data_IF_007593324904
#
_entry.id   IF_007593324904
#
_cell.length_a   1.000
_cell.length_b   1.000
_cell.length_c   1.000
_cell.angle_alpha   90.00
_cell.angle_beta   90.00
_cell.angle_gamma   90.00
#
_symmetry.space_group_name_H-M   'P 1'
#
loop_
_entity.id
_entity.type
_entity.pdbx_description
1 polymer ?
2 non-polymer ?
3 non-polymer ?
4 non-polymer ?
5 non-polymer ?
6 water ?
#
# COMPACT_ATOMS: atom_id res chain seq x y z
N UNK A 1 -22.37 -7.89 -3.96
CA UNK A 1 -22.46 -7.91 -5.41
C UNK A 1 -21.40 -6.97 -5.99
N UNK A 2 -21.78 -5.75 -6.38
CA UNK A 2 -20.79 -4.83 -6.92
C UNK A 2 -19.92 -4.26 -5.81
N UNK A 3 -18.82 -3.59 -6.22
CA UNK A 3 -17.75 -3.23 -5.28
C UNK A 3 -18.23 -2.26 -4.20
N UNK A 4 -18.99 -1.25 -4.58
CA UNK A 4 -19.43 -0.26 -3.60
C UNK A 4 -20.36 -0.88 -2.57
N UNK A 5 -21.08 -1.93 -2.94
CA UNK A 5 -21.94 -2.62 -1.99
C UNK A 5 -21.10 -3.48 -1.06
N UNK A 6 -20.15 -4.23 -1.62
CA UNK A 6 -19.22 -5.03 -0.83
C UNK A 6 -18.52 -4.19 0.22
N UNK A 7 -18.14 -2.95 -0.15
CA UNK A 7 -17.49 -2.06 0.82
C UNK A 7 -18.38 -1.79 2.04
N UNK A 8 -19.68 -1.74 1.84
CA UNK A 8 -20.57 -1.40 2.95
C UNK A 8 -20.95 -2.63 3.75
N UNK A 9 -21.25 -3.73 3.07
CA UNK A 9 -21.80 -4.88 3.75
C UNK A 9 -20.80 -6.04 3.91
N UNK A 10 -19.59 -5.93 3.35
CA UNK A 10 -18.61 -6.99 3.49
C UNK A 10 -17.89 -6.96 4.83
N UNK A 11 -17.58 -8.15 5.34
CA UNK A 11 -17.01 -8.25 6.67
C UNK A 11 -18.08 -8.15 7.75
N UNK A 12 -17.66 -8.35 8.98
CA UNK A 12 -18.56 -8.28 10.12
C UNK A 12 -18.30 -6.97 10.86
N UNK A 13 -19.16 -5.98 10.65
CA UNK A 13 -18.92 -4.66 11.24
C UNK A 13 -20.16 -4.16 11.98
N UNK A 14 -20.93 -5.07 12.58
CA UNK A 14 -22.01 -4.70 13.49
C UNK A 14 -21.84 -5.51 14.76
N UNK A 15 -22.64 -5.16 15.77
CA UNK A 15 -22.61 -5.85 17.05
C UNK A 15 -23.74 -6.88 17.07
N UNK A 16 -23.38 -8.15 17.10
CA UNK A 16 -24.42 -9.18 17.23
C UNK A 16 -25.19 -9.04 18.53
N UNK A 17 -24.55 -8.59 19.61
CA UNK A 17 -25.20 -8.49 20.90
C UNK A 17 -26.30 -7.41 20.93
N UNK A 18 -25.93 -6.13 20.83
CA UNK A 18 -26.91 -5.05 20.93
C UNK A 18 -27.57 -4.71 19.60
N UNK A 19 -27.00 -5.15 18.49
CA UNK A 19 -27.47 -4.71 17.18
C UNK A 19 -26.86 -3.40 16.71
N UNK A 20 -25.93 -2.80 17.46
CA UNK A 20 -25.28 -1.58 17.03
C UNK A 20 -24.80 -1.72 15.60
N UNK A 21 -25.09 -0.70 14.78
CA UNK A 21 -24.77 -0.79 13.35
C UNK A 21 -23.31 -0.46 13.06
N UNK A 22 -22.51 -0.15 14.07
CA UNK A 22 -21.07 0.03 13.93
C UNK A 22 -20.38 -0.89 14.93
N UNK A 23 -19.11 -1.21 14.65
CA UNK A 23 -18.32 -2.10 15.51
C UNK A 23 -18.04 -1.43 16.85
N UNK A 24 -18.40 -2.02 17.97
CA UNK A 24 -18.04 -1.42 19.26
C UNK A 24 -16.53 -1.36 19.40
N UNK A 25 -16.07 -0.35 20.13
CA UNK A 25 -14.65 -0.16 20.38
C UNK A 25 -14.33 -0.86 21.69
N UNK A 26 -13.67 -2.01 21.62
CA UNK A 26 -13.35 -2.81 22.81
C UNK A 26 -12.02 -2.32 23.36
N UNK A 27 -12.11 -1.23 24.11
CA UNK A 27 -10.95 -0.66 24.77
C UNK A 27 -10.76 -1.46 26.05
N UNK A 28 -10.12 -2.62 25.90
CA UNK A 28 -10.03 -3.61 26.95
C UNK A 28 -8.82 -4.51 26.68
N UNK A 29 -8.24 -5.06 27.75
CA UNK A 29 -7.09 -5.93 27.56
C UNK A 29 -7.37 -7.41 27.83
N UNK A 30 -8.44 -7.74 28.58
CA UNK A 30 -8.66 -9.10 29.03
C UNK A 30 -10.16 -9.34 29.21
N UNK A 31 -10.51 -10.62 29.37
CA UNK A 31 -11.90 -11.09 29.24
C UNK A 31 -12.23 -12.09 30.33
N UNK A 32 -13.43 -11.93 30.90
CA UNK A 32 -13.94 -12.87 31.90
C UNK A 32 -14.01 -14.27 31.32
N UNK A 33 -13.62 -15.25 32.11
CA UNK A 33 -13.85 -16.66 31.76
C UNK A 33 -14.87 -17.26 32.72
N UNK A 34 -15.91 -17.89 32.16
CA UNK A 34 -16.93 -18.51 33.00
C UNK A 34 -16.40 -19.75 33.69
N UNK A 35 -15.55 -20.52 33.02
CA UNK A 35 -14.79 -21.60 33.62
C UNK A 35 -13.41 -21.57 33.00
N UNK A 36 -12.41 -22.05 33.74
CA UNK A 36 -11.04 -22.09 33.23
C UNK A 36 -11.03 -22.72 31.85
N UNK A 37 -10.60 -21.95 30.84
CA UNK A 37 -10.53 -22.42 29.47
C UNK A 37 -11.80 -22.20 28.67
N UNK A 38 -12.89 -21.79 29.30
CA UNK A 38 -14.15 -21.53 28.62
C UNK A 38 -14.18 -20.05 28.28
N UNK A 39 -14.05 -19.73 27.00
CA UNK A 39 -14.16 -18.37 26.51
C UNK A 39 -15.55 -18.15 25.92
N UNK A 40 -16.22 -17.07 26.37
CA UNK A 40 -17.59 -16.79 25.93
C UNK A 40 -17.69 -16.67 24.42
N UNK A 41 -16.83 -15.84 23.81
CA UNK A 41 -16.88 -15.62 22.37
C UNK A 41 -15.51 -15.82 21.74
N UNK A 42 -14.63 -16.57 22.41
CA UNK A 42 -13.31 -16.86 21.88
C UNK A 42 -12.25 -15.85 22.22
N UNK A 43 -12.56 -14.85 23.04
CA UNK A 43 -11.59 -13.84 23.42
C UNK A 43 -11.05 -14.15 24.80
N UNK A 44 -9.75 -13.97 24.97
CA UNK A 44 -9.12 -14.17 26.28
C UNK A 44 -8.07 -13.14 26.62
N UNK A 45 -7.44 -12.48 25.64
CA UNK A 45 -6.39 -11.49 25.89
C UNK A 45 -6.19 -10.69 24.61
N UNK A 46 -6.22 -9.35 24.73
CA UNK A 46 -6.41 -8.50 23.55
C UNK A 46 -5.23 -8.55 22.57
N UNK A 47 -4.00 -8.76 23.06
CA UNK A 47 -2.90 -8.95 22.12
C UNK A 47 -3.18 -10.12 21.18
N UNK A 48 -3.73 -11.21 21.72
CA UNK A 48 -4.01 -12.38 20.90
C UNK A 48 -5.18 -12.14 19.97
N UNK A 49 -6.25 -11.53 20.47
CA UNK A 49 -7.38 -11.14 19.63
C UNK A 49 -8.24 -10.15 20.38
N UNK A 50 -8.77 -9.17 19.64
CA UNK A 50 -9.62 -8.12 20.18
C UNK A 50 -10.78 -7.98 19.19
N UNK A 51 -12.02 -7.88 19.67
CA UNK A 51 -13.17 -7.91 18.74
C UNK A 51 -13.19 -6.75 17.75
N UNK A 52 -12.69 -5.58 18.12
CA UNK A 52 -12.64 -4.48 17.14
C UNK A 52 -11.58 -4.76 16.07
N UNK A 53 -10.42 -5.24 16.51
CA UNK A 53 -9.41 -5.63 15.55
C UNK A 53 -9.92 -6.75 14.65
N UNK A 54 -10.70 -7.68 15.23
CA UNK A 54 -11.25 -8.78 14.46
C UNK A 54 -12.17 -8.25 13.37
N UNK A 55 -12.92 -7.18 13.68
CA UNK A 55 -13.78 -6.58 12.68
C UNK A 55 -12.96 -6.05 11.49
N UNK A 56 -11.89 -5.30 11.78
CA UNK A 56 -11.14 -4.76 10.63
C UNK A 56 -10.43 -5.89 9.86
N UNK A 57 -10.00 -6.94 10.56
CA UNK A 57 -9.38 -8.07 9.88
C UNK A 57 -10.38 -8.75 8.95
N UNK A 58 -11.63 -8.92 9.40
CA UNK A 58 -12.62 -9.54 8.51
C UNK A 58 -12.92 -8.65 7.32
N UNK A 59 -12.88 -7.33 7.50
CA UNK A 59 -13.08 -6.44 6.36
C UNK A 59 -11.97 -6.63 5.33
N UNK A 60 -10.71 -6.57 5.76
CA UNK A 60 -9.63 -6.66 4.76
C UNK A 60 -9.63 -8.04 4.10
N UNK A 61 -9.89 -9.11 4.87
CA UNK A 61 -9.95 -10.43 4.25
C UNK A 61 -11.05 -10.48 3.20
N UNK A 62 -12.23 -9.89 3.48
CA UNK A 62 -13.31 -9.89 2.51
C UNK A 62 -12.95 -9.09 1.26
N UNK A 63 -12.43 -7.88 1.45
CA UNK A 63 -12.15 -6.99 0.32
C UNK A 63 -11.07 -7.54 -0.61
N UNK A 64 -10.12 -8.31 -0.09
CA UNK A 64 -9.08 -8.91 -0.93
C UNK A 64 -9.41 -10.35 -1.35
N UNK A 65 -10.63 -10.81 -1.08
CA UNK A 65 -11.04 -12.19 -1.37
C UNK A 65 -10.10 -13.22 -0.75
N UNK A 66 -9.65 -12.93 0.48
CA UNK A 66 -8.87 -13.85 1.24
C UNK A 66 -9.72 -14.52 2.31
N UNK A 67 -9.07 -15.32 3.14
CA UNK A 67 -9.73 -16.00 4.23
C UNK A 67 -9.33 -15.47 5.59
N UNK A 68 -8.15 -14.88 5.71
CA UNK A 68 -7.62 -14.43 6.98
C UNK A 68 -7.08 -13.03 6.85
N UNK A 69 -7.39 -12.20 7.85
CA UNK A 69 -6.88 -10.84 7.93
C UNK A 69 -6.12 -10.62 9.21
N UNK A 70 -5.18 -9.68 9.17
CA UNK A 70 -4.31 -9.35 10.29
C UNK A 70 -4.09 -7.85 10.28
N UNK A 71 -4.25 -7.20 11.44
CA UNK A 71 -4.05 -5.77 11.56
C UNK A 71 -2.84 -5.48 12.44
N UNK A 72 -1.92 -4.68 11.93
CA UNK A 72 -0.69 -4.34 12.62
C UNK A 72 -0.66 -2.84 12.91
N UNK A 73 0.21 -2.47 13.84
CA UNK A 73 0.33 -1.09 14.30
C UNK A 73 0.87 -0.14 13.22
N UNK A 74 1.28 -0.64 12.06
CA UNK A 74 1.79 0.18 10.96
C UNK A 74 2.00 -0.72 9.76
N UNK A 75 2.11 -0.08 8.60
CA UNK A 75 2.51 -0.83 7.40
C UNK A 75 3.85 -1.54 7.57
N UNK A 76 4.86 -0.86 8.15
CA UNK A 76 6.14 -1.56 8.25
C UNK A 76 6.07 -2.66 9.29
N UNK A 77 5.14 -2.58 10.25
CA UNK A 77 4.99 -3.73 11.16
C UNK A 77 4.40 -4.93 10.41
N UNK A 78 3.43 -4.68 9.52
CA UNK A 78 2.93 -5.75 8.67
C UNK A 78 4.05 -6.38 7.84
N UNK A 79 4.89 -5.52 7.24
CA UNK A 79 5.98 -6.02 6.41
C UNK A 79 6.97 -6.83 7.24
N UNK A 80 7.35 -6.34 8.43
CA UNK A 80 8.26 -7.11 9.28
C UNK A 80 7.65 -8.45 9.68
N UNK A 81 6.35 -8.47 9.98
CA UNK A 81 5.70 -9.74 10.30
C UNK A 81 5.82 -10.71 9.14
N UNK A 82 5.59 -10.23 7.91
CA UNK A 82 5.67 -11.12 6.76
C UNK A 82 7.10 -11.60 6.55
N UNK A 83 8.08 -10.72 6.73
CA UNK A 83 9.49 -11.11 6.56
C UNK A 83 9.89 -12.15 7.60
N UNK A 84 9.33 -12.06 8.79
CA UNK A 84 9.68 -13.01 9.84
C UNK A 84 9.14 -14.40 9.57
N UNK A 85 8.39 -14.61 8.49
CA UNK A 85 8.12 -15.97 8.02
C UNK A 85 9.41 -16.67 7.61
N UNK A 86 10.45 -15.94 7.24
CA UNK A 86 11.70 -16.53 6.79
C UNK A 86 12.64 -16.80 7.97
N UNK A 87 13.69 -17.57 7.68
CA UNK A 87 14.74 -17.89 8.63
C UNK A 87 16.06 -17.33 8.15
N UNK A 88 17.00 -17.25 9.09
CA UNK A 88 18.40 -17.00 8.78
C UNK A 88 18.86 -17.90 7.63
N UNK A 89 19.54 -17.30 6.65
CA UNK A 89 19.95 -18.00 5.45
C UNK A 89 18.97 -17.94 4.30
N UNK A 90 17.73 -17.53 4.55
CA UNK A 90 16.76 -17.39 3.46
C UNK A 90 17.01 -16.12 2.67
N UNK A 91 16.55 -16.12 1.43
CA UNK A 91 16.78 -15.05 0.49
C UNK A 91 15.44 -14.51 0.01
N UNK A 92 15.34 -13.19 -0.15
CA UNK A 92 14.12 -12.56 -0.61
C UNK A 92 14.45 -11.68 -1.81
N UNK A 93 13.63 -11.78 -2.85
CA UNK A 93 13.70 -10.89 -4.01
C UNK A 93 12.65 -9.80 -3.84
N UNK A 94 13.04 -8.53 -4.06
CA UNK A 94 12.13 -7.40 -4.04
C UNK A 94 12.34 -6.55 -5.29
N UNK A 95 11.31 -5.79 -5.66
CA UNK A 95 11.47 -4.88 -6.79
C UNK A 95 12.46 -3.79 -6.40
N UNK A 96 13.24 -3.36 -7.40
CA UNK A 96 14.39 -2.52 -7.17
C UNK A 96 14.05 -1.22 -6.44
N UNK A 97 12.93 -0.59 -6.82
CA UNK A 97 12.56 0.72 -6.30
C UNK A 97 11.54 0.64 -5.16
N UNK A 98 11.56 -0.47 -4.42
CA UNK A 98 10.63 -0.68 -3.32
C UNK A 98 10.68 0.49 -2.32
N UNK A 99 9.61 0.63 -1.55
CA UNK A 99 9.46 1.74 -0.63
C UNK A 99 10.66 1.85 0.31
N UNK A 100 11.12 3.08 0.50
CA UNK A 100 12.25 3.36 1.38
C UNK A 100 12.21 2.66 2.72
N UNK A 101 11.06 2.69 3.40
CA UNK A 101 10.96 2.02 4.68
C UNK A 101 11.17 0.52 4.55
N UNK A 102 10.66 -0.07 3.48
CA UNK A 102 10.85 -1.50 3.27
C UNK A 102 12.32 -1.81 3.03
N UNK A 103 12.96 -1.02 2.16
CA UNK A 103 14.38 -1.16 1.88
C UNK A 103 15.18 -1.11 3.18
N UNK A 104 14.87 -0.12 4.02
CA UNK A 104 15.63 0.09 5.25
C UNK A 104 15.40 -1.05 6.24
N UNK A 105 14.15 -1.48 6.43
CA UNK A 105 13.90 -2.66 7.26
C UNK A 105 14.73 -3.85 6.80
N UNK A 106 14.68 -4.16 5.51
CA UNK A 106 15.36 -5.37 5.02
C UNK A 106 16.87 -5.25 5.12
N UNK A 107 17.45 -4.12 4.70
CA UNK A 107 18.89 -4.03 4.57
C UNK A 107 19.58 -3.60 5.85
N UNK A 108 18.86 -2.98 6.80
CA UNK A 108 19.49 -2.53 8.03
C UNK A 108 19.03 -3.28 9.27
N UNK A 109 17.91 -3.98 9.21
CA UNK A 109 17.44 -4.80 10.32
C UNK A 109 17.55 -6.28 10.00
N UNK A 110 16.81 -6.74 8.99
CA UNK A 110 16.74 -8.18 8.81
C UNK A 110 18.02 -8.80 8.25
N UNK A 111 18.88 -8.04 7.57
CA UNK A 111 20.15 -8.64 7.15
C UNK A 111 21.01 -8.97 8.36
N UNK A 112 20.86 -8.23 9.46
CA UNK A 112 21.56 -8.58 10.69
C UNK A 112 21.09 -9.91 11.26
N UNK A 113 19.91 -10.38 10.82
CA UNK A 113 19.41 -11.70 11.20
C UNK A 113 19.62 -12.72 10.10
N UNK A 114 20.53 -12.45 9.17
CA UNK A 114 20.87 -13.44 8.17
C UNK A 114 19.87 -13.62 7.05
N UNK A 115 18.88 -12.75 6.93
CA UNK A 115 18.04 -12.72 5.74
C UNK A 115 18.83 -12.04 4.63
N UNK A 116 18.87 -12.66 3.45
CA UNK A 116 19.55 -12.09 2.29
C UNK A 116 18.55 -11.48 1.34
N UNK A 117 18.92 -10.36 0.72
CA UNK A 117 18.03 -9.52 -0.05
C UNK A 117 18.66 -9.20 -1.40
N UNK A 118 17.91 -9.39 -2.47
CA UNK A 118 18.30 -8.86 -3.77
C UNK A 118 17.19 -8.00 -4.34
N UNK A 119 17.55 -6.78 -4.74
CA UNK A 119 16.67 -5.87 -5.44
C UNK A 119 16.83 -6.08 -6.93
N UNK A 120 15.74 -6.38 -7.63
CA UNK A 120 15.82 -6.60 -9.07
C UNK A 120 14.72 -5.81 -9.76
N UNK A 121 14.95 -5.46 -11.02
CA UNK A 121 13.95 -4.75 -11.81
C UNK A 121 12.90 -5.76 -12.24
N UNK A 122 11.78 -5.78 -11.52
CA UNK A 122 10.75 -6.77 -11.79
C UNK A 122 9.84 -6.39 -12.94
N UNK A 123 10.05 -5.22 -13.56
CA UNK A 123 9.23 -4.87 -14.73
C UNK A 123 9.44 -5.87 -15.86
N UNK A 124 10.53 -6.63 -15.85
CA UNK A 124 10.71 -7.81 -16.69
C UNK A 124 10.77 -9.02 -15.77
N UNK A 125 9.75 -9.88 -15.82
CA UNK A 125 9.65 -10.98 -14.86
C UNK A 125 10.79 -12.01 -15.01
N UNK A 126 11.42 -12.07 -16.18
CA UNK A 126 12.59 -12.94 -16.32
C UNK A 126 13.77 -12.44 -15.50
N UNK A 127 13.78 -11.15 -15.11
CA UNK A 127 14.74 -10.71 -14.11
C UNK A 127 14.58 -11.48 -12.81
N UNK A 128 13.33 -11.72 -12.42
CA UNK A 128 13.08 -12.53 -11.23
C UNK A 128 13.64 -13.91 -11.43
N UNK A 129 13.31 -14.52 -12.58
CA UNK A 129 13.80 -15.88 -12.82
C UNK A 129 15.33 -15.94 -12.73
N UNK A 130 16.02 -14.93 -13.25
CA UNK A 130 17.49 -14.92 -13.17
C UNK A 130 17.96 -14.76 -11.72
N UNK A 131 17.26 -13.96 -10.92
CA UNK A 131 17.76 -13.69 -9.57
C UNK A 131 17.49 -14.82 -8.58
N UNK A 132 16.69 -15.80 -8.95
CA UNK A 132 16.35 -16.86 -7.99
C UNK A 132 17.61 -17.67 -7.67
N UNK A 133 17.86 -17.86 -6.39
CA UNK A 133 18.93 -18.68 -5.84
C UNK A 133 18.35 -19.94 -5.22
N UNK A 134 19.19 -20.94 -4.93
CA UNK A 134 18.67 -22.10 -4.19
C UNK A 134 18.12 -21.75 -2.82
N UNK A 135 18.56 -20.63 -2.21
CA UNK A 135 18.06 -20.23 -0.91
C UNK A 135 16.89 -19.25 -0.97
N UNK A 136 16.40 -18.90 -2.15
CA UNK A 136 15.32 -17.91 -2.24
C UNK A 136 14.01 -18.52 -1.73
N UNK A 137 13.35 -17.82 -0.82
CA UNK A 137 12.09 -18.27 -0.24
C UNK A 137 10.92 -17.33 -0.45
N UNK A 138 11.17 -16.07 -0.81
CA UNK A 138 10.08 -15.09 -0.87
C UNK A 138 10.33 -14.16 -2.05
N UNK A 139 9.23 -13.77 -2.69
CA UNK A 139 9.20 -12.75 -3.73
C UNK A 139 8.23 -11.67 -3.25
N UNK A 140 8.71 -10.43 -3.16
CA UNK A 140 7.96 -9.30 -2.60
C UNK A 140 7.93 -8.19 -3.64
N UNK A 141 6.74 -7.84 -4.14
CA UNK A 141 6.66 -6.77 -5.14
C UNK A 141 5.60 -5.74 -4.74
N UNK A 142 5.90 -4.47 -5.04
CA UNK A 142 4.88 -3.42 -5.09
C UNK A 142 4.54 -3.15 -6.54
N UNK A 143 3.25 -2.90 -6.81
CA UNK A 143 2.97 -2.38 -8.12
C UNK A 143 1.68 -1.56 -8.04
N UNK A 144 1.68 -0.32 -8.52
CA UNK A 144 2.86 0.36 -9.04
C UNK A 144 3.74 0.90 -7.90
N UNK A 145 5.00 1.14 -8.21
CA UNK A 145 6.01 1.53 -7.23
C UNK A 145 6.06 3.04 -7.05
N UNK A 146 6.84 3.48 -6.06
CA UNK A 146 7.03 4.88 -5.72
C UNK A 146 8.46 5.33 -5.99
N UNK A 147 8.67 6.55 -6.53
CA UNK A 147 7.69 7.53 -6.99
C UNK A 147 7.51 7.50 -8.50
N UNK A 148 8.10 6.53 -9.18
CA UNK A 148 8.03 6.52 -10.63
C UNK A 148 6.98 5.58 -11.17
N UNK A 149 6.18 4.96 -10.30
CA UNK A 149 5.00 4.20 -10.72
C UNK A 149 5.35 3.08 -11.70
N UNK A 150 6.41 2.33 -11.38
CA UNK A 150 6.77 1.19 -12.21
C UNK A 150 5.80 0.05 -11.94
N UNK A 151 5.42 -0.66 -13.01
CA UNK A 151 4.38 -1.67 -12.98
C UNK A 151 5.03 -3.04 -13.14
N UNK A 152 4.63 -4.00 -12.30
CA UNK A 152 5.12 -5.38 -12.35
C UNK A 152 3.95 -6.32 -12.59
N UNK A 153 4.17 -7.34 -13.42
CA UNK A 153 3.12 -8.30 -13.77
C UNK A 153 2.85 -9.22 -12.59
N UNK A 154 1.68 -9.05 -11.96
CA UNK A 154 1.37 -9.79 -10.75
C UNK A 154 1.18 -11.27 -11.05
N UNK A 155 0.43 -11.58 -12.11
CA UNK A 155 0.07 -12.97 -12.40
C UNK A 155 1.29 -13.80 -12.80
N UNK A 156 2.18 -13.22 -13.61
CA UNK A 156 3.42 -13.91 -13.93
C UNK A 156 4.31 -14.06 -12.70
N UNK A 157 4.35 -13.03 -11.83
CA UNK A 157 5.14 -13.18 -10.61
C UNK A 157 4.60 -14.32 -9.73
N UNK A 158 3.27 -14.45 -9.66
CA UNK A 158 2.69 -15.55 -8.90
C UNK A 158 3.03 -16.90 -9.53
N UNK A 159 3.00 -17.00 -10.85
CA UNK A 159 3.37 -18.25 -11.52
C UNK A 159 4.82 -18.61 -11.25
N UNK A 160 5.71 -17.61 -11.35
CA UNK A 160 7.11 -17.84 -11.06
C UNK A 160 7.29 -18.31 -9.62
N UNK A 161 6.58 -17.65 -8.68
CA UNK A 161 6.71 -18.02 -7.26
C UNK A 161 6.24 -19.45 -7.02
N UNK A 162 5.14 -19.85 -7.67
CA UNK A 162 4.63 -21.21 -7.50
C UNK A 162 5.62 -22.22 -8.02
N UNK A 163 6.12 -22.01 -9.25
CA UNK A 163 7.05 -22.97 -9.86
C UNK A 163 8.29 -23.17 -9.00
N UNK A 164 8.83 -22.11 -8.40
CA UNK A 164 10.07 -22.22 -7.65
C UNK A 164 9.85 -22.33 -6.14
N UNK A 165 8.62 -22.53 -5.71
CA UNK A 165 8.36 -22.70 -4.29
C UNK A 165 8.61 -21.48 -3.42
N UNK A 166 8.23 -20.29 -3.89
CA UNK A 166 8.42 -19.05 -3.14
C UNK A 166 7.09 -18.59 -2.57
N UNK A 167 7.14 -17.99 -1.38
CA UNK A 167 6.01 -17.22 -0.88
C UNK A 167 5.94 -15.92 -1.66
N UNK A 168 4.84 -15.69 -2.36
CA UNK A 168 4.65 -14.45 -3.09
C UNK A 168 3.88 -13.45 -2.23
N UNK A 169 4.32 -12.19 -2.28
CA UNK A 169 3.78 -11.11 -1.48
C UNK A 169 3.62 -9.89 -2.39
N UNK A 170 2.47 -9.23 -2.30
CA UNK A 170 2.27 -7.97 -2.99
C UNK A 170 1.89 -6.89 -1.97
N UNK A 171 2.64 -5.80 -2.00
CA UNK A 171 2.29 -4.58 -1.28
C UNK A 171 1.31 -3.83 -2.18
N UNK A 172 0.01 -3.92 -1.85
CA UNK A 172 -1.07 -3.39 -2.67
C UNK A 172 -1.55 -2.02 -2.22
N UNK A 173 -0.69 -1.27 -1.51
CA UNK A 173 -1.07 0.02 -0.91
C UNK A 173 -1.57 1.01 -1.95
N UNK A 174 -0.81 1.18 -3.03
CA UNK A 174 -1.09 2.26 -3.97
C UNK A 174 -2.40 2.04 -4.73
N UNK A 175 -2.79 0.78 -4.97
CA UNK A 175 -3.98 0.48 -5.75
C UNK A 175 -5.24 0.26 -4.91
N UNK A 176 -5.09 -0.23 -3.66
CA UNK A 176 -6.16 -0.61 -2.73
C UNK A 176 -6.92 -1.82 -3.26
N UNK A 177 -7.66 -2.54 -2.41
CA UNK A 177 -8.48 -3.66 -2.91
C UNK A 177 -9.61 -3.21 -3.81
N UNK A 178 -9.88 -1.91 -3.90
CA UNK A 178 -10.94 -1.46 -4.78
C UNK A 178 -10.59 -1.65 -6.24
N UNK A 179 -9.29 -1.65 -6.58
CA UNK A 179 -8.87 -1.70 -7.98
C UNK A 179 -7.99 -2.89 -8.33
N UNK A 180 -7.38 -3.56 -7.36
CA UNK A 180 -6.41 -4.60 -7.65
C UNK A 180 -6.44 -5.62 -6.53
N UNK A 181 -6.64 -6.90 -6.88
CA UNK A 181 -6.76 -7.98 -5.90
C UNK A 181 -5.73 -9.06 -6.19
N UNK A 182 -4.53 -8.94 -5.63
CA UNK A 182 -3.45 -9.89 -5.96
C UNK A 182 -3.77 -11.33 -5.57
N UNK A 183 -4.55 -11.56 -4.52
CA UNK A 183 -4.84 -12.94 -4.14
C UNK A 183 -5.59 -13.65 -5.24
N UNK A 184 -6.41 -12.92 -6.01
CA UNK A 184 -7.14 -13.49 -7.13
C UNK A 184 -6.22 -13.87 -8.28
N UNK A 185 -5.01 -13.32 -8.31
CA UNK A 185 -4.06 -13.63 -9.36
C UNK A 185 -3.03 -14.66 -8.91
N UNK A 186 -3.25 -15.34 -7.78
CA UNK A 186 -2.37 -16.41 -7.35
C UNK A 186 -1.34 -16.03 -6.32
N UNK A 187 -1.29 -14.76 -5.90
CA UNK A 187 -0.34 -14.33 -4.88
C UNK A 187 -0.71 -14.95 -3.54
N UNK A 188 0.31 -15.29 -2.74
CA UNK A 188 0.08 -15.92 -1.44
C UNK A 188 -0.43 -14.93 -0.40
N UNK A 189 0.24 -13.77 -0.29
CA UNK A 189 -0.02 -12.78 0.76
C UNK A 189 -0.16 -11.40 0.13
N UNK A 190 -1.16 -10.64 0.56
CA UNK A 190 -1.30 -9.24 0.15
C UNK A 190 -1.26 -8.37 1.40
N UNK A 191 -0.62 -7.20 1.30
CA UNK A 191 -0.54 -6.33 2.45
C UNK A 191 -0.66 -4.87 2.01
N UNK A 192 -0.97 -4.03 2.99
CA UNK A 192 -1.22 -2.61 2.80
C UNK A 192 -0.65 -1.83 3.97
N UNK A 193 -0.15 -0.63 3.69
CA UNK A 193 -0.11 0.41 4.70
C UNK A 193 -1.51 1.03 4.72
N UNK A 194 -2.31 0.67 5.73
CA UNK A 194 -3.65 1.23 5.81
C UNK A 194 -3.62 2.70 6.19
N UNK A 195 -2.46 3.19 6.62
CA UNK A 195 -2.17 4.60 6.86
C UNK A 195 -2.56 5.49 5.68
N UNK A 196 -2.52 4.91 4.48
CA UNK A 196 -2.74 5.68 3.26
C UNK A 196 -4.22 5.61 2.86
N UNK A 197 -4.53 5.03 1.70
CA UNK A 197 -5.89 5.11 1.16
C UNK A 197 -7.00 4.47 2.01
N UNK A 198 -6.70 3.33 2.64
CA UNK A 198 -7.75 2.56 3.32
C UNK A 198 -8.34 3.37 4.47
N UNK A 199 -7.50 3.81 5.41
CA UNK A 199 -7.98 4.75 6.42
C UNK A 199 -8.48 6.03 5.78
N UNK A 200 -7.70 6.57 4.84
CA UNK A 200 -8.14 7.60 3.92
C UNK A 200 -8.27 8.99 4.50
N UNK A 201 -8.00 9.19 5.79
CA UNK A 201 -8.26 10.47 6.44
C UNK A 201 -7.06 10.99 7.20
N UNK A 202 -5.87 10.43 6.97
CA UNK A 202 -4.62 10.86 7.60
C UNK A 202 -4.71 10.87 9.12
N UNK A 203 -5.38 9.88 9.71
CA UNK A 203 -5.51 9.92 11.17
C UNK A 203 -5.29 8.56 11.81
N UNK A 204 -4.78 7.59 11.06
CA UNK A 204 -4.45 6.27 11.58
C UNK A 204 -3.15 5.83 10.94
N UNK A 205 -2.23 5.31 11.74
CA UNK A 205 -1.08 4.56 11.25
C UNK A 205 -1.38 3.09 11.50
N UNK A 206 -1.38 2.27 10.45
CA UNK A 206 -1.83 0.89 10.53
C UNK A 206 -1.36 0.10 9.32
N UNK A 207 -1.21 -1.20 9.50
CA UNK A 207 -0.97 -2.10 8.39
C UNK A 207 -1.99 -3.23 8.37
N UNK A 208 -2.27 -3.73 7.18
CA UNK A 208 -3.23 -4.82 7.03
C UNK A 208 -2.67 -5.90 6.12
N UNK A 209 -2.92 -7.16 6.48
CA UNK A 209 -2.44 -8.32 5.75
C UNK A 209 -3.61 -9.27 5.52
N UNK A 210 -3.72 -9.83 4.32
CA UNK A 210 -4.70 -10.85 4.01
C UNK A 210 -4.06 -12.03 3.28
N UNK A 211 -4.62 -13.22 3.52
CA UNK A 211 -4.19 -14.42 2.82
C UNK A 211 -5.35 -15.40 2.75
N UNK A 212 -5.26 -16.34 1.81
CA UNK A 212 -6.17 -17.48 1.73
C UNK A 212 -5.51 -18.77 2.20
N UNK A 213 -4.23 -18.71 2.54
CA UNK A 213 -3.48 -19.91 2.88
C UNK A 213 -3.57 -20.12 4.40
N UNK A 214 -4.18 -21.25 4.80
CA UNK A 214 -4.38 -21.52 6.23
C UNK A 214 -3.05 -21.64 6.97
N UNK A 215 -2.04 -22.25 6.34
CA UNK A 215 -0.78 -22.46 7.05
C UNK A 215 -0.02 -21.16 7.21
N UNK A 216 0.05 -20.36 6.14
CA UNK A 216 0.65 -19.04 6.27
C UNK A 216 -0.09 -18.19 7.30
N UNK A 217 -1.43 -18.30 7.35
CA UNK A 217 -2.20 -17.53 8.33
C UNK A 217 -1.87 -17.97 9.75
N UNK A 218 -1.71 -19.27 9.98
CA UNK A 218 -1.32 -19.74 11.30
C UNK A 218 0.07 -19.22 11.68
N UNK A 219 0.98 -19.18 10.72
CA UNK A 219 2.31 -18.65 11.01
C UNK A 219 2.29 -17.15 11.28
N UNK A 220 1.53 -16.39 10.48
CA UNK A 220 1.38 -14.96 10.72
C UNK A 220 0.73 -14.69 12.09
N UNK A 221 -0.30 -15.46 12.45
CA UNK A 221 -0.94 -15.27 13.74
C UNK A 221 0.05 -15.55 14.88
N UNK A 222 0.88 -16.59 14.72
CA UNK A 222 1.88 -16.86 15.75
C UNK A 222 2.88 -15.72 15.87
N UNK A 223 3.33 -15.19 14.73
CA UNK A 223 4.28 -14.08 14.77
C UNK A 223 3.64 -12.84 15.37
N UNK A 224 2.39 -12.55 14.99
CA UNK A 224 1.70 -11.39 15.54
C UNK A 224 1.56 -11.53 17.05
N UNK A 225 1.18 -12.71 17.52
CA UNK A 225 0.99 -12.89 18.95
C UNK A 225 2.31 -12.88 19.70
N UNK A 226 3.41 -13.25 19.05
CA UNK A 226 4.69 -13.36 19.74
C UNK A 226 5.49 -12.08 19.72
N UNK A 227 5.45 -11.31 18.62
CA UNK A 227 6.19 -10.06 18.52
C UNK A 227 5.32 -8.81 18.73
N UNK A 228 4.00 -8.95 18.66
CA UNK A 228 3.09 -7.99 19.29
C UNK A 228 2.90 -6.65 18.62
N UNK A 229 3.16 -6.54 17.33
CA UNK A 229 2.89 -5.32 16.60
C UNK A 229 1.45 -5.16 16.17
N UNK A 230 0.50 -5.23 17.15
CA UNK A 230 -0.94 -5.27 16.87
C UNK A 230 -1.53 -3.86 16.79
N UNK A 231 -2.50 -3.69 15.91
CA UNK A 231 -3.28 -2.46 15.88
C UNK A 231 -4.22 -2.40 17.07
N UNK A 232 -4.36 -1.22 17.68
CA UNK A 232 -5.26 -1.04 18.81
C UNK A 232 -6.70 -0.89 18.36
N UNK A 233 -7.62 -1.01 19.33
CA UNK A 233 -9.07 -0.98 18.98
C UNK A 233 -9.55 0.35 18.43
N UNK A 234 -9.12 1.48 18.99
CA UNK A 234 -9.57 2.77 18.46
C UNK A 234 -9.13 2.94 17.00
N UNK A 235 -7.88 2.57 16.70
CA UNK A 235 -7.39 2.68 15.32
C UNK A 235 -8.09 1.67 14.42
N UNK A 236 -8.35 0.45 14.90
CA UNK A 236 -9.11 -0.48 14.07
C UNK A 236 -10.49 0.08 13.75
N UNK A 237 -11.14 0.72 14.73
CA UNK A 237 -12.45 1.30 14.47
C UNK A 237 -12.36 2.38 13.39
N UNK A 238 -11.40 3.29 13.53
CA UNK A 238 -11.27 4.36 12.53
C UNK A 238 -10.94 3.80 11.14
N UNK A 239 -10.21 2.69 11.10
CA UNK A 239 -9.96 2.02 9.82
C UNK A 239 -11.25 1.53 9.18
N UNK A 240 -12.05 0.75 9.94
CA UNK A 240 -13.33 0.28 9.40
C UNK A 240 -14.17 1.46 8.88
N UNK A 241 -14.21 2.52 9.68
CA UNK A 241 -15.01 3.69 9.29
C UNK A 241 -14.49 4.29 7.99
N UNK A 242 -13.18 4.49 7.88
CA UNK A 242 -12.63 5.10 6.68
C UNK A 242 -12.81 4.22 5.46
N UNK A 243 -12.74 2.90 5.63
CA UNK A 243 -12.88 2.01 4.50
C UNK A 243 -14.28 2.10 3.90
N UNK A 244 -15.30 2.40 4.72
CA UNK A 244 -16.65 2.59 4.17
C UNK A 244 -16.67 3.45 2.90
N UNK A 245 -15.92 4.56 2.88
CA UNK A 245 -15.98 5.47 1.73
C UNK A 245 -14.88 5.23 0.70
N UNK A 246 -14.12 4.12 0.82
CA UNK A 246 -13.00 3.87 -0.07
C UNK A 246 -13.40 4.00 -1.54
N UNK A 247 -14.48 3.34 -1.94
CA UNK A 247 -14.85 3.33 -3.34
C UNK A 247 -15.18 4.72 -3.87
N UNK A 248 -15.98 5.48 -3.11
CA UNK A 248 -16.31 6.84 -3.53
C UNK A 248 -15.06 7.72 -3.61
N UNK A 249 -14.15 7.55 -2.63
CA UNK A 249 -12.94 8.37 -2.60
C UNK A 249 -12.05 8.03 -3.78
N UNK A 250 -11.83 6.73 -4.02
CA UNK A 250 -10.96 6.32 -5.13
C UNK A 250 -11.53 6.76 -6.47
N UNK A 251 -12.87 6.74 -6.62
CA UNK A 251 -13.43 7.12 -7.91
C UNK A 251 -13.29 8.63 -8.14
N UNK A 252 -13.53 9.44 -7.11
CA UNK A 252 -13.25 10.87 -7.26
C UNK A 252 -11.78 11.09 -7.60
N UNK A 253 -10.88 10.41 -6.89
CA UNK A 253 -9.45 10.57 -7.12
C UNK A 253 -9.10 10.21 -8.57
N UNK A 254 -9.69 9.15 -9.11
CA UNK A 254 -9.38 8.72 -10.46
C UNK A 254 -9.87 9.72 -11.50
N UNK A 255 -11.08 10.28 -11.30
CA UNK A 255 -11.53 11.33 -12.21
C UNK A 255 -10.54 12.48 -12.24
N UNK A 256 -10.11 12.94 -11.06
CA UNK A 256 -9.15 14.04 -11.04
C UNK A 256 -7.82 13.63 -11.65
N UNK A 257 -7.36 12.39 -11.41
CA UNK A 257 -6.08 11.94 -11.96
C UNK A 257 -6.09 12.06 -13.47
N UNK A 258 -7.16 11.57 -14.10
CA UNK A 258 -7.24 11.61 -15.57
C UNK A 258 -7.14 13.04 -16.06
N UNK A 259 -7.92 13.96 -15.46
CA UNK A 259 -7.87 15.35 -15.92
C UNK A 259 -6.52 16.01 -15.64
N UNK A 260 -5.94 15.74 -14.47
CA UNK A 260 -4.66 16.39 -14.14
C UNK A 260 -3.57 15.90 -15.09
N UNK A 261 -3.60 14.63 -15.48
CA UNK A 261 -2.58 14.13 -16.39
C UNK A 261 -2.71 14.78 -17.76
N UNK A 262 -3.94 14.90 -18.29
CA UNK A 262 -4.12 15.69 -19.52
C UNK A 262 -3.46 17.06 -19.41
N UNK A 263 -3.73 17.76 -18.31
CA UNK A 263 -3.14 19.10 -18.12
C UNK A 263 -1.62 19.04 -18.07
N UNK A 264 -1.06 18.08 -17.33
CA UNK A 264 0.40 18.04 -17.17
C UNK A 264 1.08 17.76 -18.50
N UNK A 265 0.50 16.84 -19.29
CA UNK A 265 1.09 16.51 -20.57
C UNK A 265 1.06 17.70 -21.53
N UNK A 266 -0.02 18.51 -21.47
CA UNK A 266 -0.05 19.68 -22.35
C UNK A 266 0.82 20.84 -21.88
N UNK A 267 1.31 20.81 -20.65
CA UNK A 267 1.87 22.07 -20.14
C UNK A 267 3.35 22.20 -20.53
N UNK A 268 3.76 23.36 -21.04
CA UNK A 268 5.17 23.51 -21.48
C UNK A 268 6.17 23.51 -20.33
N UNK A 269 5.75 23.76 -19.10
CA UNK A 269 6.69 23.73 -17.98
C UNK A 269 6.88 22.33 -17.40
N UNK A 270 6.23 21.33 -17.97
CA UNK A 270 6.30 19.95 -17.49
C UNK A 270 6.95 19.09 -18.57
N UNK A 271 7.94 18.30 -18.16
CA UNK A 271 8.53 17.35 -19.10
C UNK A 271 7.87 15.98 -18.97
N UNK A 272 8.60 15.02 -18.42
CA UNK A 272 8.06 13.67 -18.30
C UNK A 272 7.01 13.58 -17.20
N UNK A 273 6.00 12.74 -17.44
CA UNK A 273 4.96 12.42 -16.48
C UNK A 273 4.98 10.92 -16.25
N UNK A 274 4.88 10.50 -14.99
CA UNK A 274 4.91 9.09 -14.61
C UNK A 274 3.58 8.68 -14.00
N UNK A 275 2.87 7.77 -14.68
CA UNK A 275 1.62 7.19 -14.19
C UNK A 275 1.21 6.04 -15.09
N UNK A 276 0.66 4.96 -14.54
CA UNK A 276 0.36 3.78 -15.37
C UNK A 276 -0.76 3.99 -16.38
N UNK A 277 -1.56 5.07 -16.26
CA UNK A 277 -2.63 5.33 -17.21
C UNK A 277 -2.11 5.84 -18.54
N UNK A 278 -0.89 6.40 -18.57
CA UNK A 278 -0.32 6.88 -19.82
C UNK A 278 0.05 5.69 -20.70
N UNK A 279 -0.43 5.69 -21.94
CA UNK A 279 -0.32 4.49 -22.78
C UNK A 279 1.12 4.19 -23.19
N UNK A 280 2.01 5.19 -23.17
CA UNK A 280 3.41 4.98 -23.43
C UNK A 280 4.19 4.52 -22.20
N UNK A 281 3.50 4.39 -21.05
CA UNK A 281 4.14 3.94 -19.83
C UNK A 281 4.47 2.45 -19.92
N UNK A 282 5.69 2.09 -19.51
CA UNK A 282 6.10 0.70 -19.50
C UNK A 282 5.08 -0.15 -18.75
N UNK A 283 4.65 -1.26 -19.37
CA UNK A 283 3.72 -2.22 -18.75
C UNK A 283 2.34 -1.62 -18.50
N UNK A 284 1.99 -0.58 -19.27
CA UNK A 284 0.62 -0.05 -19.24
C UNK A 284 -0.40 -1.16 -19.49
N UNK A 285 -0.14 -2.01 -20.49
CA UNK A 285 -1.05 -3.10 -20.82
C UNK A 285 -1.17 -4.08 -19.66
N UNK A 286 -0.04 -4.37 -19.00
CA UNK A 286 -0.04 -5.25 -17.84
C UNK A 286 -0.91 -4.68 -16.73
N UNK A 287 -0.75 -3.38 -16.44
CA UNK A 287 -1.55 -2.76 -15.41
C UNK A 287 -3.03 -2.86 -15.73
N UNK A 288 -3.40 -2.49 -16.96
CA UNK A 288 -4.81 -2.55 -17.33
C UNK A 288 -5.35 -3.97 -17.22
N UNK A 289 -4.50 -4.96 -17.47
CA UNK A 289 -4.94 -6.35 -17.35
C UNK A 289 -5.10 -6.80 -15.90
N UNK A 290 -4.40 -6.19 -14.95
CA UNK A 290 -4.50 -6.69 -13.58
C UNK A 290 -5.22 -5.74 -12.62
N UNK A 291 -5.69 -4.59 -13.10
CA UNK A 291 -6.36 -3.61 -12.26
C UNK A 291 -7.45 -2.95 -13.10
N UNK A 292 -8.52 -2.50 -12.45
CA UNK A 292 -9.55 -1.77 -13.18
C UNK A 292 -9.66 -0.32 -12.73
N UNK A 293 -8.55 0.25 -12.33
CA UNK A 293 -8.50 1.66 -11.99
C UNK A 293 -7.07 2.05 -11.74
N UNK A 294 -6.90 3.21 -11.11
CA UNK A 294 -5.57 3.79 -11.01
C UNK A 294 -5.29 4.30 -9.61
N UNK A 295 -4.00 4.34 -9.27
CA UNK A 295 -3.58 5.01 -8.06
C UNK A 295 -3.66 6.52 -8.26
N UNK A 296 -3.76 7.26 -7.15
CA UNK A 296 -3.81 8.71 -7.20
C UNK A 296 -2.46 9.39 -7.11
N UNK A 297 -1.38 8.61 -7.00
CA UNK A 297 -0.02 9.16 -6.97
C UNK A 297 0.44 9.40 -8.40
N UNK A 298 0.91 10.62 -8.67
CA UNK A 298 1.50 10.99 -9.95
C UNK A 298 2.83 11.67 -9.66
N UNK A 299 3.85 11.35 -10.46
CA UNK A 299 5.10 12.09 -10.46
C UNK A 299 5.30 12.78 -11.82
N UNK A 300 5.92 13.95 -11.80
CA UNK A 300 6.21 14.64 -13.05
C UNK A 300 7.39 15.57 -12.85
N UNK A 301 8.06 15.88 -13.96
CA UNK A 301 9.28 16.68 -13.96
C UNK A 301 8.99 18.16 -14.24
N UNK A 302 9.43 19.03 -13.34
CA UNK A 302 9.65 20.43 -13.71
C UNK A 302 11.15 20.62 -13.84
N UNK A 303 11.58 21.88 -14.02
CA UNK A 303 12.94 22.15 -14.48
C UNK A 303 13.99 21.87 -13.42
N UNK A 304 13.76 22.29 -12.18
CA UNK A 304 14.83 22.25 -11.20
C UNK A 304 14.21 22.39 -9.81
N UNK A 305 15.10 22.41 -8.80
CA UNK A 305 14.63 22.53 -7.42
C UNK A 305 13.79 23.78 -7.21
N UNK A 306 14.28 24.94 -7.67
CA UNK A 306 13.58 26.19 -7.40
C UNK A 306 12.22 26.20 -8.08
N UNK A 307 12.12 25.60 -9.27
CA UNK A 307 10.82 25.43 -9.93
C UNK A 307 9.87 24.59 -9.09
N UNK A 308 10.39 23.51 -8.50
CA UNK A 308 9.55 22.62 -7.68
C UNK A 308 9.05 23.35 -6.44
N UNK A 309 9.94 24.08 -5.77
CA UNK A 309 9.54 24.86 -4.60
C UNK A 309 8.52 25.93 -4.96
N UNK A 310 8.74 26.61 -6.09
CA UNK A 310 7.80 27.64 -6.54
C UNK A 310 6.42 27.04 -6.80
N UNK A 311 6.38 25.89 -7.47
CA UNK A 311 5.12 25.15 -7.65
C UNK A 311 4.41 24.94 -6.31
N UNK A 312 5.15 24.42 -5.32
CA UNK A 312 4.53 24.17 -4.02
C UNK A 312 3.99 25.46 -3.42
N UNK A 313 4.77 26.55 -3.50
CA UNK A 313 4.35 27.82 -2.91
C UNK A 313 3.12 28.40 -3.60
N UNK A 314 2.95 28.16 -4.90
CA UNK A 314 1.91 28.82 -5.67
C UNK A 314 0.58 28.07 -5.69
N UNK A 315 0.53 26.82 -5.26
CA UNK A 315 -0.72 26.07 -5.27
C UNK A 315 -1.55 26.41 -4.04
N UNK A 316 -2.85 26.57 -4.25
CA UNK A 316 -3.73 26.82 -3.12
C UNK A 316 -4.21 25.54 -2.45
N UNK A 317 -4.36 24.46 -3.22
CA UNK A 317 -5.05 23.27 -2.76
C UNK A 317 -4.16 22.03 -2.65
N UNK A 318 -2.85 22.17 -2.85
CA UNK A 318 -1.91 21.05 -2.67
C UNK A 318 -1.08 21.31 -1.41
N UNK A 319 -1.12 20.37 -0.47
CA UNK A 319 -0.55 20.55 0.84
C UNK A 319 0.81 19.85 0.95
N UNK A 320 1.82 20.57 1.44
CA UNK A 320 3.15 20.01 1.61
C UNK A 320 3.19 19.19 2.89
N UNK A 321 3.20 17.86 2.74
CA UNK A 321 3.32 16.96 3.87
C UNK A 321 3.74 15.60 3.34
N UNK A 322 4.21 14.77 4.24
CA UNK A 322 4.55 13.36 3.92
C UNK A 322 3.28 12.50 3.80
N UNK A 323 3.46 11.26 3.34
CA UNK A 323 2.40 10.23 3.17
C UNK A 323 1.54 10.54 1.93
N UNK A 324 0.53 9.73 1.67
CA UNK A 324 -0.40 9.83 0.52
C UNK A 324 -1.76 9.25 0.91
N UNK A 325 -2.74 9.30 0.01
CA UNK A 325 -4.03 8.73 0.32
C UNK A 325 -4.89 9.54 1.27
N UNK A 326 -4.60 10.82 1.44
CA UNK A 326 -5.43 11.68 2.29
C UNK A 326 -6.67 12.16 1.51
N UNK A 327 -7.61 12.78 2.22
CA UNK A 327 -8.67 13.46 1.48
C UNK A 327 -8.15 14.73 0.85
N UNK A 328 -7.10 15.33 1.44
CA UNK A 328 -6.38 16.44 0.82
C UNK A 328 -5.41 15.93 -0.25
N UNK A 329 -5.23 16.75 -1.29
CA UNK A 329 -4.12 16.51 -2.20
C UNK A 329 -2.81 16.95 -1.55
N UNK A 330 -1.80 16.08 -1.68
CA UNK A 330 -0.51 16.26 -1.05
C UNK A 330 0.57 16.42 -2.13
N UNK A 331 1.56 17.21 -1.82
CA UNK A 331 2.63 17.49 -2.77
C UNK A 331 3.96 17.33 -2.05
N UNK A 332 4.96 16.85 -2.78
CA UNK A 332 6.29 16.61 -2.20
C UNK A 332 7.33 16.57 -3.32
N UNK A 333 8.60 16.63 -2.91
CA UNK A 333 9.73 16.58 -3.83
C UNK A 333 10.62 15.43 -3.38
N UNK A 334 10.53 14.26 -4.03
CA UNK A 334 11.33 13.09 -3.58
C UNK A 334 12.80 13.39 -3.39
N UNK A 335 13.44 14.09 -4.34
CA UNK A 335 14.89 14.28 -4.24
C UNK A 335 15.28 14.98 -2.95
N UNK A 336 14.37 15.79 -2.38
CA UNK A 336 14.63 16.48 -1.12
C UNK A 336 14.03 15.78 0.10
N UNK A 337 13.05 14.91 -0.08
CA UNK A 337 12.28 14.44 1.07
C UNK A 337 12.38 12.94 1.30
N UNK A 338 12.63 12.15 0.26
CA UNK A 338 12.76 10.69 0.41
C UNK A 338 14.06 10.12 -0.13
N UNK A 339 14.78 10.84 -0.99
CA UNK A 339 16.00 10.33 -1.59
C UNK A 339 17.19 11.26 -1.37
N UNK A 340 17.10 12.14 -0.38
CA UNK A 340 18.15 13.14 -0.19
C UNK A 340 19.48 12.53 0.26
N UNK A 341 19.45 11.33 0.84
CA UNK A 341 20.69 10.69 1.26
C UNK A 341 21.43 10.08 0.08
N UNK A 342 20.73 9.74 -0.99
CA UNK A 342 21.37 9.16 -2.18
C UNK A 342 22.18 10.24 -2.89
N UNK A 343 23.40 9.94 -3.34
CA UNK A 343 24.18 10.95 -4.06
C UNK A 343 23.43 11.48 -5.28
N UNK A 344 23.73 12.75 -5.60
CA UNK A 344 22.96 13.46 -6.62
C UNK A 344 23.06 12.79 -7.99
N UNK A 345 24.26 12.33 -8.37
CA UNK A 345 24.42 11.73 -9.68
C UNK A 345 23.68 10.40 -9.78
N UNK A 346 23.63 9.64 -8.68
CA UNK A 346 22.86 8.40 -8.70
C UNK A 346 21.37 8.70 -8.75
N UNK A 347 20.93 9.74 -8.03
CA UNK A 347 19.54 10.19 -8.14
C UNK A 347 19.19 10.53 -9.58
N UNK A 348 20.04 11.33 -10.23
CA UNK A 348 19.77 11.72 -11.62
C UNK A 348 19.69 10.51 -12.52
N UNK A 349 20.62 9.56 -12.36
CA UNK A 349 20.62 8.36 -13.17
C UNK A 349 19.37 7.53 -12.95
N UNK A 350 18.86 7.52 -11.71
CA UNK A 350 17.63 6.81 -11.37
C UNK A 350 16.36 7.51 -11.83
N UNK A 351 16.44 8.76 -12.28
CA UNK A 351 15.27 9.52 -12.65
C UNK A 351 14.70 10.41 -11.56
N UNK A 352 15.29 10.38 -10.36
CA UNK A 352 14.87 11.24 -9.26
C UNK A 352 15.55 12.59 -9.44
N UNK A 353 15.15 13.33 -10.47
CA UNK A 353 15.75 14.61 -10.76
C UNK A 353 15.38 15.62 -9.67
N UNK A 354 16.10 16.75 -9.67
CA UNK A 354 15.83 17.79 -8.69
C UNK A 354 14.43 18.37 -8.85
N UNK A 355 13.90 18.39 -10.06
CA UNK A 355 12.59 18.97 -10.32
C UNK A 355 11.49 17.94 -10.42
N UNK A 356 11.73 16.72 -9.94
CA UNK A 356 10.70 15.70 -9.90
C UNK A 356 9.77 15.97 -8.72
N UNK A 357 8.49 16.16 -9.01
CA UNK A 357 7.46 16.46 -8.04
C UNK A 357 6.53 15.25 -7.96
N UNK A 358 6.13 14.87 -6.76
CA UNK A 358 5.10 13.86 -6.57
C UNK A 358 3.87 14.52 -5.95
N UNK A 359 2.71 14.23 -6.52
CA UNK A 359 1.44 14.63 -5.94
C UNK A 359 0.64 13.38 -5.64
N UNK A 360 -0.07 13.40 -4.51
CA UNK A 360 -1.08 12.41 -4.17
C UNK A 360 -2.42 13.11 -4.27
N UNK A 361 -3.20 12.75 -5.29
CA UNK A 361 -4.45 13.43 -5.59
C UNK A 361 -5.47 13.11 -4.51
N UNK A 362 -6.13 14.15 -3.98
CA UNK A 362 -7.18 13.99 -2.98
C UNK A 362 -8.56 14.03 -3.61
N UNK A 363 -9.56 14.37 -2.78
CA UNK A 363 -10.95 14.34 -3.23
C UNK A 363 -11.52 15.75 -3.41
N UNK A 364 -10.68 16.77 -3.53
CA UNK A 364 -11.19 18.08 -3.87
C UNK A 364 -11.82 18.07 -5.26
N UNK A 365 -12.52 19.15 -5.59
CA UNK A 365 -13.17 19.24 -6.89
C UNK A 365 -12.13 19.12 -8.02
N UNK A 366 -12.48 18.34 -9.05
CA UNK A 366 -11.54 18.08 -10.15
C UNK A 366 -11.11 19.35 -10.85
N UNK A 367 -12.07 20.23 -11.18
CA UNK A 367 -11.73 21.49 -11.84
C UNK A 367 -10.81 22.32 -10.98
N UNK A 368 -11.10 22.42 -9.68
CA UNK A 368 -10.23 23.18 -8.79
C UNK A 368 -8.81 22.61 -8.79
N UNK A 369 -8.66 21.27 -8.72
CA UNK A 369 -7.32 20.70 -8.66
C UNK A 369 -6.56 20.95 -9.97
N UNK A 370 -7.22 20.73 -11.11
CA UNK A 370 -6.59 21.00 -12.40
C UNK A 370 -6.19 22.46 -12.52
N UNK A 371 -7.12 23.38 -12.25
CA UNK A 371 -6.85 24.81 -12.45
C UNK A 371 -5.80 25.32 -11.48
N UNK A 372 -5.84 24.88 -10.22
CA UNK A 372 -4.85 25.31 -9.25
C UNK A 372 -3.45 24.88 -9.68
N UNK A 373 -3.29 23.61 -10.07
CA UNK A 373 -1.96 23.14 -10.48
C UNK A 373 -1.52 23.84 -11.76
N UNK A 374 -2.44 24.04 -12.71
CA UNK A 374 -2.08 24.69 -13.95
C UNK A 374 -1.63 26.13 -13.73
N UNK A 375 -2.36 26.91 -12.93
CA UNK A 375 -1.95 28.30 -12.70
C UNK A 375 -0.61 28.36 -11.96
N UNK A 376 -0.39 27.42 -11.02
CA UNK A 376 0.91 27.37 -10.36
C UNK A 376 2.03 27.09 -11.36
N UNK A 377 1.82 26.12 -12.27
CA UNK A 377 2.82 25.84 -13.30
C UNK A 377 3.02 27.02 -14.24
N UNK A 378 1.94 27.78 -14.51
CA UNK A 378 2.05 28.97 -15.33
C UNK A 378 2.99 29.99 -14.69
N UNK A 379 3.05 30.04 -13.35
CA UNK A 379 4.01 30.98 -12.76
C UNK A 379 5.47 30.60 -12.99
N UNK A 380 5.76 29.43 -13.56
CA UNK A 380 7.15 29.11 -13.87
C UNK A 380 7.51 29.74 -15.22
X LIG B 1 -19.83 -9.86 0.10
X LIG B 1 -20.73 -8.88 -0.01
X LIG B 1 -21.23 -8.21 1.24
X LIG B 1 -21.19 -8.47 -1.26
X LIG B 1 -22.09 -7.48 -1.34
X LIG B 1 -20.72 -9.09 -2.43
X LIG B 1 -21.21 -8.69 -3.76
X LIG B 1 -19.78 -10.14 -2.29
X LIG B 1 -19.37 -10.47 -1.01
X LIG B 1 -19.22 -10.88 -3.48
X LIG B 1 -17.83 -10.64 -3.67
X LIG B 1 -17.13 -10.91 -5.09
X LIG B 1 -16.08 -12.00 -4.97
X LIG B 1 -18.20 -11.32 -6.07
X LIG B 1 -16.48 -9.63 -5.57
X LIG C 1 -3.51 -19.03 -4.43
X LIG D 1 -21.35 -6.60 6.96
X LIG E 1 -10.67 -15.27 18.21
X LIG E 1 -12.07 -15.38 17.58
X LIG E 1 -13.09 -15.45 18.53
X LIG E 1 -12.20 -14.13 16.69
X LIG E 1 -13.53 -14.04 16.28
X LIG F 1 2.25 -21.37 -1.11
X LIG F 1 3.63 -21.07 -0.47
X LIG F 1 3.69 -21.45 0.87
X LIG F 1 4.65 -21.83 -1.37
X LIG F 1 5.55 -22.49 -0.50
X LIG G 1 7.87 -19.62 10.97
X LIG G 1 6.84 -19.12 10.15
X LIG G 1 7.96 -21.17 10.78
X LIG G 1 9.18 -21.67 11.17
X LIG G 1 6.83 -21.76 11.67
X LIG H 1 7.29 -10.27 -18.84
X LIG H 1 8.00 -9.13 -18.47
X LIG H 1 7.86 -10.98 -20.09
X LIG H 1 7.98 -10.00 -21.09
X LIG I 1 7.45 8.53 5.51
X LIG I 1 8.09 8.18 4.24
X LIG I 1 7.08 8.33 3.12
X LIG I 1 5.78 7.73 3.39
X LIG I 1 5.30 7.66 4.75
X LIG I 1 6.44 7.50 5.74
X LIG I 1 4.79 7.71 2.32
X LIG I 1 5.18 8.62 1.17
X LIG I 1 5.19 9.99 1.56
X LIG I 1 8.40 8.44 6.65
X LIG I 1 9.77 7.94 6.18
X LIG I 1 10.33 6.50 7.13
X LIG I 1 11.72 6.75 7.51
X LIG I 1 10.22 5.29 6.33
X LIG I 1 9.53 6.35 8.34
X LIG J 1 16.91 3.80 -0.30
X LIG J 1 16.36 3.57 0.98
X LIG J 1 15.76 4.31 -1.24
X LIG J 1 14.89 3.29 -1.64
X LIG J 1 15.06 5.45 -0.45
X LIG J 1 13.85 5.74 -1.11
#
# INVERSE_FOLDING_TARGET
SNKKTKLIHGGHTTDDYTGAVTTPIYQTSTYLQDDIGDLRQGYEYSRTANPTRSSVESVIATLENGKHGFAFSSGVAAISAVVMLLDKGDHIILNSDVYGGTNRALTKVFTRFGIEVDFVDTTHTDSIVQAIRPTTKMLFIETPSNPLLRVTDIKKSAEIAKEHGLISVVDNTFMTPYYQNPLDLGIDIVLHSATKYLGGHSDVVAGLVATSDDKLAERLAFISNSTGGILGPQDSYLLVRGIKTLGLRMEQINRSVIEIIKMLQAHPAVQQVFHPSIESHLNHDVHMAQADGHTGVIAFEVKNTESAKQLIKATSYYTLAESLGAVESLISVPALMTHASIPADIRAKEGITDGLVRISVGIEDTEDLVDDLKQALDTL
PLP N1 C2 C2A C3 O3 C4 C4A C5 C6 C5A O4P P O1P O2P O3P
NA NA
NA NA
GOL C1 C2 O2 C3 O3
GOL C1 C2 O2 C3 O3
GOL C1 O1 C2 O2 C3
GOL C2 O2 C3 O3
EPE N1 C2 C3 N4 C5 C6 C7 C8 O8 C9 C10 S O1S O2S O3S
GOL C1 O1 C2 O2 C3 O3
#
